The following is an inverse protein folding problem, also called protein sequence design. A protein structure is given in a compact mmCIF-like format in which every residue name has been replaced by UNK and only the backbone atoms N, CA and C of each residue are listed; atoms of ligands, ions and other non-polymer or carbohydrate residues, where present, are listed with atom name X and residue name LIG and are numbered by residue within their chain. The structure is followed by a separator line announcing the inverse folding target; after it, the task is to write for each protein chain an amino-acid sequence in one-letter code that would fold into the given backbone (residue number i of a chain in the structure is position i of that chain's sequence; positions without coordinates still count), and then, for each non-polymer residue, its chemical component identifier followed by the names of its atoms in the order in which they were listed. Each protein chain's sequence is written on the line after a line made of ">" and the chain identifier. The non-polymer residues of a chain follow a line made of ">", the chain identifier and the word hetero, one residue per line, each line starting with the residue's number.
data_IF_259501803920
#
_entry.id   IF_259501803920
#
_cell.length_a   1.000
_cell.length_b   1.000
_cell.length_c   1.000
_cell.angle_alpha   90.00
_cell.angle_beta   90.00
_cell.angle_gamma   90.00
#
_symmetry.space_group_name_H-M   'P 1'
#
loop_
_entity.id
_entity.type
_entity.pdbx_description
1 polymer ?
#
# COMPACT_ATOMS: atom_id res chain seq x y z
N UNK A 1 36.35 18.57 -5.04
CA UNK A 1 34.88 17.51 -4.79
C UNK A 1 35.49 16.46 -4.97
N UNK A 2 35.66 15.04 -3.78
CA UNK A 2 35.81 14.09 -3.54
C UNK A 2 35.00 13.03 -4.79
N UNK A 3 35.72 12.28 -5.27
CA UNK A 3 35.63 11.07 -6.46
C UNK A 3 34.28 10.31 -5.71
N UNK A 4 34.41 10.37 -4.63
CA UNK A 4 32.87 9.14 -3.94
C UNK A 4 31.83 10.33 -3.46
N UNK A 5 31.83 11.09 -3.27
CA UNK A 5 30.76 12.21 -3.22
C UNK A 5 29.68 12.21 -4.50
N UNK A 6 30.42 12.93 -5.72
CA UNK A 6 30.03 12.56 -7.20
C UNK A 6 29.31 11.45 -7.34
N UNK A 7 30.02 10.32 -7.26
CA UNK A 7 29.18 8.57 -7.43
C UNK A 7 28.12 8.96 -6.43
N UNK A 8 27.91 9.17 -5.21
CA UNK A 8 26.77 8.91 -4.54
C UNK A 8 25.91 10.09 -5.30
N UNK A 9 26.21 11.02 -5.53
CA UNK A 9 24.60 12.09 -5.95
C UNK A 9 24.27 11.21 -7.41
N UNK A 10 25.17 10.77 -7.88
CA UNK A 10 24.73 10.22 -9.42
C UNK A 10 23.38 8.72 -9.05
N UNK A 11 24.04 8.31 -7.81
CA UNK A 11 23.61 6.88 -7.45
C UNK A 11 22.26 7.57 -6.68
N UNK A 12 21.96 8.76 -6.21
CA UNK A 12 20.87 9.14 -5.10
C UNK A 12 19.81 9.66 -6.56
N UNK A 13 20.39 10.26 -7.71
CA UNK A 13 19.92 10.50 -8.74
C UNK A 13 19.26 9.50 -9.70
N UNK A 14 19.99 8.32 -9.81
CA UNK A 14 19.38 7.26 -10.47
C UNK A 14 18.11 6.66 -9.88
N UNK A 15 18.59 6.63 -8.42
CA UNK A 15 17.24 6.07 -7.63
C UNK A 15 16.08 6.94 -7.62
N UNK A 16 16.38 8.41 -7.31
CA UNK A 16 15.05 9.15 -7.78
C UNK A 16 14.29 8.40 -9.47
N UNK A 17 15.51 8.78 -10.52
CA UNK A 17 14.70 8.79 -11.75
C UNK A 17 13.72 7.36 -11.76
N UNK A 18 14.45 6.41 -11.22
CA UNK A 18 14.08 4.98 -11.18
C UNK A 18 12.49 4.63 -10.55
N UNK A 19 12.43 5.40 -9.41
CA UNK A 19 11.05 5.64 -8.59
C UNK A 19 10.02 6.41 -9.06
N UNK A 20 10.63 7.50 -9.87
CA UNK A 20 9.44 8.28 -10.81
C UNK A 20 8.79 7.21 -11.91
N UNK A 21 10.22 6.60 -12.72
CA UNK A 21 9.42 6.05 -13.80
C UNK A 21 8.72 4.60 -13.25
N UNK A 22 8.95 3.94 -11.88
CA UNK A 22 7.78 3.34 -11.32
C UNK A 22 6.37 3.48 -11.05
N UNK A 23 6.43 4.89 -10.89
CA UNK A 23 4.99 5.94 -10.18
C UNK A 23 4.32 5.60 -11.52
N UNK A 24 5.10 6.48 -12.75
CA UNK A 24 4.55 6.45 -14.26
C UNK A 24 4.02 5.56 -14.32
N UNK A 25 4.56 4.65 -14.59
CA UNK A 25 4.10 3.03 -15.16
C UNK A 25 3.33 2.41 -14.50
N UNK A 26 3.01 2.56 -12.90
CA UNK A 26 2.10 1.90 -12.49
C UNK A 26 0.28 3.22 -12.49
N UNK A 27 0.80 4.31 -13.10
CA UNK A 27 -0.21 5.31 -13.36
C UNK A 27 -0.97 4.71 -14.39
N UNK A 28 0.15 4.31 -15.68
CA UNK A 28 -0.35 3.94 -16.74
C UNK A 28 -0.93 2.64 -16.64
N UNK A 29 -0.15 1.37 -16.07
CA UNK A 29 -1.60 0.56 -15.74
C UNK A 29 -2.95 0.84 -14.94
N UNK A 30 -3.14 1.31 -14.56
CA UNK A 30 -3.97 1.95 -13.60
C UNK A 30 -5.05 2.20 -14.46
N UNK A 31 -4.96 3.23 -15.75
CA UNK A 31 -5.73 3.38 -16.79
C UNK A 31 -6.06 2.73 -18.00
N UNK A 32 -4.85 1.56 -17.98
CA UNK A 32 -5.34 0.87 -19.11
C UNK A 32 -5.94 -0.20 -18.38
N UNK A 33 -6.03 -1.07 -17.47
CA UNK A 33 -6.80 -2.04 -16.81
C UNK A 33 -8.09 -2.26 -17.26
N UNK A 34 -8.53 -1.16 -17.00
CA UNK A 34 -10.41 -1.38 -17.55
C UNK A 34 -10.47 -1.75 -19.21
N UNK A 35 -9.41 -1.35 -20.24
CA UNK A 35 -9.81 -1.68 -21.53
C UNK A 35 -8.63 -2.71 -21.83
N UNK A 36 -7.39 -2.98 -20.99
CA UNK A 36 -6.48 -4.22 -21.29
C UNK A 36 -6.06 -4.71 -20.10
N UNK A 37 -6.19 -5.32 -19.73
CA UNK A 37 -5.65 -6.25 -18.49
C UNK A 37 -4.72 -6.38 -18.51
N UNK A 38 -4.06 -7.19 -19.55
CA UNK A 38 -2.92 -7.80 -20.47
C UNK A 38 -1.62 -6.84 -20.26
N UNK A 39 -2.05 -5.82 -20.70
CA UNK A 39 -0.57 -4.84 -21.03
C UNK A 39 -0.77 -3.96 -19.70
N UNK A 40 -1.66 -3.92 -18.61
CA UNK A 40 -1.57 -3.46 -17.29
C UNK A 40 -0.10 -4.79 -16.50
N UNK A 41 -0.24 -5.87 -16.62
CA UNK A 41 0.25 -6.83 -16.46
C UNK A 41 1.73 -6.42 -16.41
N UNK A 42 1.67 -6.11 -18.37
CA UNK A 42 3.20 -6.37 -18.53
C UNK A 42 3.64 -4.58 -18.34
N UNK A 43 3.03 -3.77 -17.98
CA UNK A 43 3.82 -2.31 -17.07
C UNK A 43 4.24 -2.56 -15.27
N UNK A 44 3.53 -3.67 -14.91
CA UNK A 44 4.01 -4.10 -14.05
C UNK A 44 5.22 -4.73 -13.74
N UNK A 45 4.92 -5.72 -14.45
CA UNK A 45 6.72 -6.42 -15.26
C UNK A 45 8.26 -5.43 -15.15
N UNK A 46 7.54 -4.38 -15.95
CA UNK A 46 8.55 -3.89 -16.34
C UNK A 46 8.76 -3.00 -15.23
N UNK A 47 7.62 -2.15 -14.10
CA UNK A 47 8.00 -1.28 -13.45
C UNK A 47 8.93 -2.37 -11.74
N UNK A 48 8.43 -3.42 -11.94
CA UNK A 48 9.21 -5.14 -10.70
C UNK A 48 10.41 -4.75 -11.39
N UNK A 49 11.30 -5.04 -12.69
CA UNK A 49 12.58 -5.09 -13.17
C UNK A 49 13.37 -4.41 -13.15
N UNK A 50 12.72 -2.80 -13.43
CA UNK A 50 13.26 -1.34 -12.64
C UNK A 50 13.71 -1.06 -11.26
N UNK A 51 12.72 -1.66 -10.81
CA UNK A 51 12.76 -1.70 -8.92
C UNK A 51 13.94 -2.42 -8.75
N UNK A 52 14.21 -4.01 -9.34
CA UNK A 52 14.96 -4.60 -9.06
C UNK A 52 16.57 -4.11 -9.28
N UNK A 53 16.63 -3.57 -10.67
CA UNK A 53 17.72 -2.89 -11.00
C UNK A 53 17.97 -2.03 -10.06
N UNK A 54 18.15 -1.24 -10.22
CA UNK A 54 17.91 0.05 -9.30
C UNK A 54 18.07 -0.25 -7.62
N UNK A 55 17.85 -1.28 -7.35
CA UNK A 55 17.34 -1.83 -5.66
C UNK A 55 17.23 -0.99 -5.17
N UNK A 56 15.52 -0.20 -5.21
CA UNK A 56 14.89 0.44 -4.47
C UNK A 56 13.73 -0.67 -3.96
N UNK A 57 13.19 0.27 -2.85
CA UNK A 57 12.24 0.00 -2.23
C UNK A 57 10.72 0.06 -3.09
N UNK A 58 9.57 -0.61 -3.29
CA UNK A 58 8.48 0.29 -3.88
C UNK A 58 7.78 1.08 -2.71
N UNK A 59 7.75 1.90 -3.84
CA UNK A 59 6.76 3.09 -2.77
C UNK A 59 5.47 2.72 -2.84
N UNK A 60 4.69 3.07 -1.27
CA UNK A 60 3.92 3.01 -0.29
C UNK A 60 2.54 2.24 -1.34
N UNK A 61 1.96 3.64 -1.95
CA UNK A 61 1.02 3.49 -3.17
C UNK A 61 0.82 2.09 -3.51
N UNK A 62 1.86 1.91 -4.27
CA UNK A 62 1.85 0.64 -5.25
C UNK A 62 2.04 -0.77 -4.72
N UNK A 63 2.98 -1.17 -3.28
CA UNK A 63 3.45 -2.02 -2.89
C UNK A 63 1.91 -3.46 -2.53
N UNK A 64 0.89 -2.44 -2.24
CA UNK A 64 -0.43 -3.24 -1.82
C UNK A 64 -1.21 -3.83 -3.67
N UNK A 65 -1.32 -3.15 -4.69
CA UNK A 65 -1.73 -3.08 -5.79
C UNK A 65 -1.31 -3.76 -6.94
N UNK A 66 -0.19 -4.59 -6.74
CA UNK A 66 -0.22 -6.05 -7.66
C UNK A 66 0.45 -7.40 -6.95
N UNK A 67 0.15 -8.43 -7.80
CA UNK A 67 0.17 -9.48 -7.10
C UNK A 67 1.70 -9.65 -7.27
N UNK A 68 2.17 -10.81 -5.97
CA UNK A 68 3.53 -10.97 -5.67
C UNK A 68 3.65 -12.25 -6.39
N UNK A 69 2.86 -12.98 -7.30
CA UNK A 69 2.88 -14.62 -7.93
C UNK A 69 2.72 -14.47 -9.62
N UNK A 70 1.65 -13.69 -10.02
CA UNK A 70 1.67 -13.63 -11.21
C UNK A 70 1.74 -12.31 -11.83
N UNK A 71 2.39 -10.94 -11.09
CA UNK A 71 2.83 -9.31 -11.02
C UNK A 71 1.17 -8.84 -12.07
N UNK A 72 0.05 -9.65 -11.69
CA UNK A 72 -1.17 -9.04 -12.11
C UNK A 72 -1.61 -7.36 -11.42
N UNK A 73 -1.48 -6.44 -12.28
CA UNK A 73 -2.07 -5.24 -11.64
C UNK A 73 -3.80 -5.86 -10.79
N UNK A 74 -3.55 -5.27 -9.97
CA UNK A 74 -4.95 -5.40 -8.60
C UNK A 74 -5.93 -4.64 -8.51
N UNK A 75 -6.96 -4.98 -8.33
CA UNK A 75 -7.87 -3.79 -8.69
C UNK A 75 -8.97 -4.28 -7.83
N UNK A 76 -9.02 -3.79 -6.64
CA UNK A 76 -10.14 -4.16 -6.01
C UNK A 76 -11.61 -4.31 -6.42
N UNK A 77 -12.65 -4.84 -6.20
CA UNK A 77 -13.76 -5.51 -6.65
C UNK A 77 -13.64 -5.91 -8.37
N UNK A 78 -12.60 -5.56 -8.98
CA UNK A 78 -12.51 -6.58 -10.45
C UNK A 78 -11.56 -7.73 -10.20
N UNK A 79 -10.47 -8.05 -9.90
CA UNK A 79 -9.64 -8.83 -9.96
C UNK A 79 -8.96 -9.29 -8.49
N UNK A 80 -9.16 -8.01 -7.87
CA UNK A 80 -9.23 -8.82 -6.35
C UNK A 80 -9.94 -8.40 -5.21
N UNK A 81 -9.77 -9.83 -4.25
CA UNK A 81 -10.77 -9.19 -3.00
C UNK A 81 -10.31 -9.19 -2.21
N UNK A 82 -10.69 -7.94 -1.46
CA UNK A 82 -9.86 -7.38 -0.06
C UNK A 82 -10.96 -7.84 1.01
N UNK A 83 -10.36 -8.35 1.93
CA UNK A 83 -11.36 -8.57 3.60
C UNK A 83 -10.14 -8.20 4.65
N UNK A 84 -11.08 -7.53 5.77
CA UNK A 84 -10.63 -7.19 6.92
C UNK A 84 -10.66 -7.97 7.70
N UNK A 85 -9.99 -8.59 8.52
CA UNK A 85 -9.88 -9.97 9.90
C UNK A 85 -8.88 -9.58 10.87
N UNK A 86 -9.47 -9.62 11.95
CA UNK A 86 -9.37 -9.64 13.21
C UNK A 86 -8.48 -10.91 13.92
N UNK A 87 -9.03 -11.73 13.68
CA UNK A 87 -8.54 -13.20 14.70
C UNK A 87 -7.79 -14.14 13.51
N UNK A 88 -6.46 -14.44 13.61
CA UNK A 88 -5.90 -14.74 14.99
C UNK A 88 -5.32 -13.16 15.22
N UNK A 89 -5.38 -12.13 14.26
CA UNK A 89 -4.29 -10.59 14.54
C UNK A 89 -5.17 -9.90 13.37
N UNK A 90 -5.27 -9.09 13.94
CA UNK A 90 -5.77 -7.55 12.78
C UNK A 90 -4.42 -7.39 11.60
N UNK A 91 -5.36 -8.15 10.43
CA UNK A 91 -4.35 -8.15 8.99
C UNK A 91 -5.93 -7.37 8.14
N UNK A 92 -5.16 -6.85 6.92
CA UNK A 92 -5.68 -6.77 5.35
C UNK A 92 -5.45 -7.83 4.91
N UNK A 93 -6.12 -8.91 4.12
CA UNK A 93 -6.63 -9.97 3.03
C UNK A 93 -6.76 -9.66 1.59
N UNK A 94 -5.54 -9.50 0.85
CA UNK A 94 -6.05 -9.18 -0.67
C UNK A 94 -6.05 -10.82 -1.36
N UNK A 95 -6.67 -11.02 -2.19
CA UNK A 95 -6.65 -12.39 -2.49
C UNK A 95 -6.76 -12.19 -4.03
N UNK A 96 -5.82 -12.11 -5.26
CA UNK A 96 -6.00 -12.28 -6.19
C UNK A 96 -7.02 -13.49 -6.81
N UNK A 97 -7.73 -13.24 -7.61
CA UNK A 97 -8.66 -13.71 -8.78
C UNK A 97 -7.77 -14.30 -9.97
N UNK A 98 -7.23 -14.21 -10.24
CA UNK A 98 -6.86 -14.63 -11.42
C UNK A 98 -5.82 -16.10 -10.84
N UNK A 99 -4.80 -15.64 -10.19
CA UNK A 99 -4.07 -16.97 -10.01
C UNK A 99 -4.19 -17.39 -8.18
N UNK A 100 -5.08 -16.83 -7.48
CA UNK A 100 -5.67 -17.38 -6.53
C UNK A 100 -4.44 -16.91 -5.48
N UNK A 101 -3.47 -16.26 -5.41
CA UNK A 101 -2.80 -16.07 -4.59
C UNK A 101 -3.15 -15.31 -3.41
N UNK A 102 -2.92 -15.29 -2.16
CA UNK A 102 -3.42 -14.54 -0.74
C UNK A 102 -2.19 -13.78 -0.44
N UNK A 103 -2.53 -12.36 -0.24
CA UNK A 103 -1.26 -11.85 0.30
C UNK A 103 -2.13 -11.07 1.51
N UNK A 104 -1.36 -10.88 2.45
CA UNK A 104 -1.92 -10.53 3.83
C UNK A 104 -0.71 -9.33 4.63
N UNK A 105 -1.54 -8.55 5.27
CA UNK A 105 -0.52 -7.04 5.26
C UNK A 105 -1.42 -6.59 7.08
N UNK A 106 -0.47 -7.02 7.97
CA UNK A 106 -0.89 -7.06 9.12
C UNK A 106 -0.76 -5.28 9.33
N UNK A 107 -2.26 -4.97 10.13
CA UNK A 107 -1.81 -3.48 10.59
C UNK A 107 -1.89 -3.37 12.01
N UNK A 108 -0.55 -4.30 13.59
CA UNK A 108 -0.69 -4.23 14.29
C UNK A 108 0.08 -3.22 15.06
N UNK A 109 0.47 -2.62 14.33
CA UNK A 109 1.39 -1.24 15.22
C UNK A 109 0.80 0.03 15.06
N UNK A 110 -0.37 0.16 14.12
CA UNK A 110 -2.13 1.18 13.92
C UNK A 110 -2.25 0.60 15.03
N UNK A 111 -2.74 -0.67 15.36
CA UNK A 111 -3.99 -1.11 16.69
C UNK A 111 -3.32 -0.95 17.83
N UNK A 112 -1.92 -1.21 18.21
CA UNK A 112 -1.21 -0.98 20.02
C UNK A 112 -1.40 0.53 19.92
N UNK A 113 -0.52 1.63 18.85
CA UNK A 113 -0.46 3.04 19.05
C UNK A 113 -2.32 3.26 19.45
N UNK A 114 -3.50 2.85 18.88
CA UNK A 114 -5.05 3.33 19.41
C UNK A 114 -4.70 2.66 20.75
N UNK A 115 -4.51 1.60 21.15
CA UNK A 115 -5.06 0.59 22.20
C UNK A 115 -3.92 1.66 23.36
N UNK A 116 -2.74 2.42 22.97
CA UNK A 116 -2.30 3.12 23.67
C UNK A 116 -2.74 4.42 24.57
N UNK A 117 -3.21 4.76 23.02
CA UNK A 117 -4.34 6.45 23.23
C UNK A 117 -4.92 6.30 24.19
N UNK A 118 -6.19 5.34 23.90
CA UNK A 118 -7.28 4.66 24.81
C UNK A 118 -6.78 4.56 25.96
N UNK A 119 -5.50 3.71 26.43
CA UNK A 119 -5.34 3.96 27.86
C UNK A 119 -5.15 5.15 28.59
N UNK A 120 -4.13 5.81 27.62
CA UNK A 120 -3.47 7.32 28.34
C UNK A 120 -4.97 8.15 28.64
N UNK A 121 -5.94 7.88 27.49
CA UNK A 121 -7.12 8.76 27.61
C UNK A 121 -7.90 8.49 28.70
N UNK A 122 -8.21 7.22 29.08
CA UNK A 122 -8.69 6.64 30.46
C UNK A 122 -8.34 7.22 31.58
N UNK A 123 -6.56 6.95 31.27
CA UNK A 123 -6.08 7.31 33.07
C UNK A 123 -6.28 8.94 33.18
N UNK A 124 -5.85 10.20 31.71
CA UNK A 124 -6.05 10.98 32.38
C UNK A 124 -7.73 11.46 32.59
N UNK A 125 -8.44 10.89 32.45
CA UNK A 125 -10.06 11.16 32.68
C UNK A 125 -10.90 12.16 32.00
N UNK A 126 -10.60 11.58 30.93
CA UNK A 126 -11.20 12.07 29.89
C UNK A 126 -12.26 11.57 28.92
N UNK A 127 -13.27 11.01 29.84
CA UNK A 127 -14.40 10.56 28.90
C UNK A 127 -15.43 11.77 28.84
N UNK A 128 -15.45 12.08 27.35
CA UNK A 128 -16.05 13.03 27.03
C UNK A 128 -17.68 12.81 27.43
N UNK A 129 -18.57 12.91 27.81
CA UNK A 129 -19.92 13.86 28.59
C UNK A 129 -20.65 14.58 26.52
N UNK A 130 -20.99 13.06 25.92
CA UNK A 130 -21.38 13.98 24.92
C UNK A 130 -22.29 12.61 24.70
N UNK A 131 -23.05 12.15 24.97
CA UNK A 131 -24.50 11.50 24.77
C UNK A 131 -25.85 12.12 25.90
N UNK A 132 -26.12 13.14 25.89
CA UNK A 132 -27.24 13.61 26.16
C UNK A 132 -27.68 15.07 25.20
N UNK A 133 -28.43 15.03 24.38
CA UNK A 133 -29.23 16.00 23.72
C UNK A 133 -29.91 15.84 22.30
N UNK A 134 -30.51 14.46 22.39
CA UNK A 134 -32.07 14.54 21.29
C UNK A 134 -32.70 13.41 22.02
N UNK A 135 -33.67 14.16 22.73
CA UNK A 135 -34.90 14.19 23.66
C UNK A 135 -35.40 14.85 23.81
N UNK A 136 -36.45 15.92 23.39
CA UNK A 136 -37.35 16.62 23.71
C UNK A 136 -37.33 18.16 22.39
N UNK A 137 -37.33 18.49 21.35
CA UNK A 137 -39.03 18.61 21.26
C UNK A 137 -39.65 19.06 20.06
N UNK A 138 -41.10 18.63 19.44
CA UNK A 138 -41.73 19.08 18.46
C UNK A 138 -42.08 17.88 17.41
#
# INVERSE_FOLDING_TARGET
>A
MSKRFIRQKEQREKRKIARERIDVLFTLAERVFPYEPELANRYVGIALAVQQKAKIRMPRKWKRRYCRKCHSFLVPGKNARVRLRDKPYPHVVVKCLECGHVMRYPYLKEQRERRRKSLEERASGKTDAEESSHSESE
#
